data_IF_858628795779
#
_entry.id   IF_858628795779
#
_cell.length_a   1.000
_cell.length_b   1.000
_cell.length_c   1.000
_cell.angle_alpha   90.00
_cell.angle_beta   90.00
_cell.angle_gamma   90.00
#
_symmetry.space_group_name_H-M   'P 1'
#
loop_
_entity.id
_entity.type
_entity.pdbx_description
1 polymer ?
#
# COMPACT_ATOMS: atom_id res chain seq x y z
N UNK A 1 11.46 12.31 -23.60
CA UNK A 1 11.49 12.02 -22.08
C UNK A 1 11.79 10.51 -22.30
N UNK A 2 12.56 9.79 -21.74
CA UNK A 2 12.44 8.35 -21.48
C UNK A 2 12.12 7.67 -20.23
N UNK A 3 11.49 6.70 -20.39
CA UNK A 3 10.89 6.16 -19.28
C UNK A 3 11.51 6.19 -17.97
N UNK A 4 13.22 6.08 -17.67
CA UNK A 4 14.08 6.56 -16.76
C UNK A 4 13.30 8.03 -15.94
N UNK A 5 13.81 9.05 -16.80
CA UNK A 5 14.05 10.02 -17.06
C UNK A 5 12.16 10.81 -16.35
N UNK A 6 11.20 10.06 -16.60
CA UNK A 6 10.01 9.76 -16.52
C UNK A 6 9.65 9.41 -14.88
N UNK A 7 10.12 8.50 -14.80
CA UNK A 7 9.79 8.07 -13.31
C UNK A 7 11.04 8.67 -12.49
N UNK A 8 12.03 9.54 -12.39
CA UNK A 8 12.54 9.94 -11.95
C UNK A 8 11.99 11.43 -11.42
N UNK A 9 11.54 11.71 -12.62
CA UNK A 9 10.50 13.23 -12.36
C UNK A 9 9.16 12.92 -11.06
N UNK A 10 8.83 11.60 -11.64
CA UNK A 10 7.39 11.26 -10.63
C UNK A 10 7.85 10.71 -9.39
N UNK A 11 8.99 10.49 -9.27
CA UNK A 11 9.49 9.89 -7.81
C UNK A 11 9.76 11.43 -6.89
N UNK A 12 9.98 12.23 -7.71
CA UNK A 12 11.09 13.76 -7.16
C UNK A 12 9.28 14.42 -7.19
N UNK A 13 8.34 13.96 -7.82
CA UNK A 13 7.35 15.14 -7.73
C UNK A 13 6.84 15.61 -6.56
N UNK A 14 7.23 14.50 -5.10
CA UNK A 14 6.39 14.60 -3.83
C UNK A 14 5.15 14.20 -4.08
N UNK A 15 4.43 13.81 -4.91
CA UNK A 15 2.94 13.44 -5.25
C UNK A 15 2.55 12.09 -4.74
N UNK A 16 1.68 12.52 -3.64
CA UNK A 16 1.31 10.76 -3.43
C UNK A 16 0.72 9.80 -4.43
N UNK A 17 1.87 8.39 -4.26
CA UNK A 17 1.65 7.53 -5.22
C UNK A 17 1.39 6.39 -4.75
N UNK A 18 0.48 5.75 -5.26
CA UNK A 18 0.47 3.80 -4.64
C UNK A 18 1.04 3.08 -5.89
N UNK A 19 1.95 2.09 -5.97
CA UNK A 19 2.57 1.27 -6.75
C UNK A 19 1.85 -0.16 -6.30
N UNK A 20 1.91 -0.93 -7.75
CA UNK A 20 1.36 -2.00 -7.73
C UNK A 20 2.44 -2.57 -9.04
N UNK A 21 2.58 -3.90 -8.55
CA UNK A 21 3.16 -4.65 -9.43
C UNK A 21 2.73 -5.33 -10.18
N UNK A 22 2.55 -5.74 -11.46
CA UNK A 22 1.42 -6.28 -12.33
C UNK A 22 2.69 -7.27 -13.34
N UNK A 23 2.08 -8.38 -14.07
CA UNK A 23 2.67 -9.26 -14.84
C UNK A 23 4.19 -8.50 -16.00
N UNK A 24 3.96 -7.41 -16.40
CA UNK A 24 4.78 -6.72 -17.34
C UNK A 24 5.33 -5.26 -17.42
N UNK A 25 5.42 -5.03 -15.26
CA UNK A 25 5.31 -3.77 -14.96
C UNK A 25 4.65 -2.98 -13.92
N UNK A 26 4.78 -1.91 -13.44
CA UNK A 26 3.80 -1.21 -12.65
C UNK A 26 2.69 -0.04 -13.38
N UNK A 27 1.70 -0.27 -11.89
CA UNK A 27 0.84 0.66 -12.21
C UNK A 27 0.87 1.54 -11.03
N UNK A 28 0.52 2.61 -11.06
CA UNK A 28 0.86 3.68 -10.79
C UNK A 28 -0.26 4.83 -10.29
N UNK A 29 -1.15 4.54 -9.00
CA UNK A 29 -1.93 5.47 -8.75
C UNK A 29 -1.56 6.69 -8.23
N UNK A 30 -2.49 7.62 -8.90
CA UNK A 30 -2.08 9.11 -8.08
C UNK A 30 -3.16 9.88 -8.60
N UNK A 31 -2.86 11.22 -7.81
CA UNK A 31 -4.39 12.47 -7.29
C UNK A 31 -4.77 11.48 -7.13
N UNK A 32 -4.32 11.43 -5.29
CA UNK A 32 -5.87 10.43 -4.95
C UNK A 32 -6.86 11.90 -4.19
N UNK A 33 -7.65 11.70 -4.66
CA UNK A 33 -8.67 12.99 -3.74
C UNK A 33 -9.56 12.77 -3.20
N UNK A 34 -10.18 11.13 -3.30
CA UNK A 34 -11.18 10.83 -1.75
C UNK A 34 -10.32 10.12 -1.29
N UNK A 35 -10.37 10.42 0.34
CA UNK A 35 -9.19 9.95 1.18
C UNK A 35 -10.90 9.10 2.05
N UNK A 36 -10.40 7.66 2.16
CA UNK A 36 -11.47 6.88 3.54
C UNK A 36 -10.77 6.08 4.32
N UNK A 37 -10.91 6.70 5.40
CA UNK A 37 -10.05 5.78 6.50
C UNK A 37 -10.98 4.81 7.33
N UNK A 38 -10.68 3.74 7.11
CA UNK A 38 -11.49 2.48 7.63
C UNK A 38 -11.54 2.47 9.06
N UNK A 39 -12.20 1.70 9.51
CA UNK A 39 -12.69 1.19 11.10
C UNK A 39 -13.46 0.24 11.17
N UNK A 40 -13.34 -0.30 12.09
CA UNK A 40 -14.33 -2.19 12.75
C UNK A 40 -15.84 -1.49 12.67
N UNK A 41 -16.00 0.00 12.25
CA UNK A 41 -17.71 0.46 12.45
C UNK A 41 -17.97 -0.06 11.16
N UNK A 42 -16.92 0.91 10.00
CA UNK A 42 -17.90 1.38 8.48
C UNK A 42 -16.87 0.54 7.44
N UNK A 43 -15.70 -0.27 7.57
CA UNK A 43 -15.41 -1.32 7.11
C UNK A 43 -16.31 -2.41 6.30
N UNK A 44 -17.26 -2.80 6.95
CA UNK A 44 -18.19 -3.62 5.60
C UNK A 44 -19.14 -3.34 4.86
N UNK A 45 -19.54 -1.65 5.34
CA UNK A 45 -20.58 -1.07 4.43
C UNK A 45 -18.99 -0.03 3.25
N UNK A 46 -18.01 -0.07 3.79
CA UNK A 46 -17.26 0.21 2.48
C UNK A 46 -17.25 -1.03 1.45
N UNK A 47 -16.51 -2.36 2.01
CA UNK A 47 -16.53 -2.88 0.89
C UNK A 47 -17.71 -3.55 0.25
N UNK A 48 -18.85 -3.22 0.63
CA UNK A 48 -20.62 -3.34 0.14
C UNK A 48 -20.55 -2.28 -0.76
N UNK A 49 -20.60 -1.33 -0.17
CA UNK A 49 -20.75 0.30 -1.48
C UNK A 49 -19.46 0.05 -2.61
N UNK A 50 -17.93 -0.88 -2.38
CA UNK A 50 -17.27 -0.81 -3.41
C UNK A 50 -18.06 -1.83 -4.74
N UNK A 51 -18.78 -3.04 -4.02
CA UNK A 51 -19.26 -3.88 -5.12
C UNK A 51 -20.24 -3.36 -6.05
N UNK A 52 -21.00 -2.43 -5.47
CA UNK A 52 -22.41 -1.92 -6.16
C UNK A 52 -22.07 -0.70 -6.71
N UNK A 53 -21.50 0.49 -6.16
CA UNK A 53 -21.24 1.87 -7.21
C UNK A 53 -19.97 1.92 -7.80
N UNK A 54 -20.58 1.47 -9.44
CA UNK A 54 -19.65 2.24 -10.33
C UNK A 54 -19.78 3.29 -10.96
N UNK A 55 -18.57 3.78 -11.18
CA UNK A 55 -18.45 5.30 -11.63
C UNK A 55 -18.27 5.32 -13.08
N UNK A 56 -19.27 5.56 -14.13
CA UNK A 56 -18.79 5.53 -15.43
C UNK A 56 -18.42 6.90 -16.22
N UNK A 57 -18.02 7.64 -14.95
CA UNK A 57 -16.97 8.60 -15.91
C UNK A 57 -15.93 8.21 -15.26
N UNK A 58 -15.11 7.07 -15.08
CA UNK A 58 -13.47 6.43 -14.44
C UNK A 58 -13.81 5.30 -16.23
N UNK A 59 -13.21 5.25 -16.70
CA UNK A 59 -13.45 4.33 -17.67
C UNK A 59 -12.17 3.45 -17.60
N UNK A 60 -10.86 3.75 -16.95
CA UNK A 60 -9.47 3.64 -16.84
C UNK A 60 -9.51 2.11 -15.55
N UNK A 61 -10.35 3.02 -13.83
CA UNK A 61 -10.01 2.26 -13.07
C UNK A 61 -11.11 3.05 -12.25
N UNK A 62 -12.06 2.21 -11.86
CA UNK A 62 -12.76 2.57 -10.81
C UNK A 62 -12.95 1.81 -9.44
N UNK A 63 -11.97 1.48 -9.24
CA UNK A 63 -11.52 0.79 -7.90
C UNK A 63 -11.21 1.81 -6.40
N UNK A 64 -10.66 1.20 -5.13
CA UNK A 64 -9.82 2.38 -4.51
C UNK A 64 -8.80 1.04 -4.60
N UNK A 65 -7.56 1.89 -3.93
CA UNK A 65 -6.14 2.01 -3.68
C UNK A 65 -6.10 1.99 -2.49
N UNK A 66 -5.21 1.07 -1.37
CA UNK A 66 -5.06 1.67 -0.09
C UNK A 66 -4.45 0.30 0.94
N UNK A 67 -4.55 0.67 1.92
CA UNK A 67 -3.88 -0.45 3.14
C UNK A 67 -5.05 -0.88 3.86
N UNK A 68 -4.68 -1.74 4.59
CA UNK A 68 -5.74 -2.50 5.43
C UNK A 68 -4.19 -2.83 6.97
N UNK A 69 -3.92 -2.35 7.95
CA UNK A 69 -3.30 -3.12 9.19
C UNK A 69 -3.82 -4.28 9.58
N UNK A 70 -2.58 -4.57 10.16
CA UNK A 70 -3.00 -6.22 10.89
C UNK A 70 -4.01 -5.96 11.82
N UNK A 71 -3.69 -4.91 12.71
CA UNK A 71 -4.97 -4.62 13.84
C UNK A 71 -6.23 -4.40 13.25
N UNK A 72 -6.54 -3.65 12.67
CA UNK A 72 -7.82 -4.04 11.83
C UNK A 72 -8.73 -4.98 11.54
N UNK A 73 -7.91 -6.13 11.24
CA UNK A 73 -7.92 -7.33 10.45
C UNK A 73 -8.50 -8.44 11.83
N UNK A 74 -7.59 -8.35 12.51
CA UNK A 74 -7.38 -8.72 14.14
C UNK A 74 -8.98 -8.63 14.88
N UNK A 75 -9.27 -7.35 14.75
CA UNK A 75 -10.64 -6.88 15.27
C UNK A 75 -11.42 -7.17 14.91
N UNK A 76 -11.50 -7.62 13.58
CA UNK A 76 -13.11 -7.67 12.73
C UNK A 76 -13.41 -9.44 12.80
N UNK A 77 -12.11 -10.44 13.30
CA UNK A 77 -11.91 -11.79 13.64
C UNK A 77 -12.50 -11.51 15.01
N UNK A 78 -12.75 -10.85 16.09
CA UNK A 78 -12.45 -10.71 17.50
C UNK A 78 -11.08 -11.24 17.56
N UNK A 79 -9.93 -11.05 17.47
CA UNK A 79 -8.76 -11.26 17.95
C UNK A 79 -8.50 -9.90 18.88
N UNK A 80 -8.30 -10.20 20.15
CA UNK A 80 -7.16 -9.40 20.70
C UNK A 80 -6.12 -9.85 20.62
N UNK A 81 -5.78 -7.80 20.43
CA UNK A 81 -4.03 -7.62 19.98
C UNK A 81 -3.30 -7.29 21.75
N UNK A 82 -2.50 -8.14 21.89
CA UNK A 82 -2.13 -7.87 23.36
C UNK A 82 -1.31 -6.16 23.61
N UNK A 83 -1.06 -5.37 24.12
CA UNK A 83 -1.04 -4.31 24.49
C UNK A 83 0.43 -3.71 24.10
N UNK A 84 0.71 -3.90 22.71
CA UNK A 84 2.36 -3.25 22.57
C UNK A 84 2.82 -1.92 21.62
N UNK A 85 4.12 -1.52 21.79
CA UNK A 85 4.72 -0.19 21.60
C UNK A 85 3.95 -0.52 19.70
N UNK A 86 2.82 0.55 19.85
CA UNK A 86 2.97 1.39 18.19
C UNK A 86 4.09 1.89 17.88
N UNK A 87 4.66 1.07 16.61
CA UNK A 87 5.75 1.68 15.35
C UNK A 87 5.10 3.21 14.52
N UNK A 88 4.03 3.92 15.35
CA UNK A 88 3.47 4.51 14.42
C UNK A 88 2.88 4.28 12.85
N UNK A 89 2.23 2.60 12.95
CA UNK A 89 2.02 2.48 11.67
C UNK A 89 0.65 3.42 10.88
N UNK A 90 0.79 3.31 9.65
CA UNK A 90 -0.35 4.04 9.21
C UNK A 90 -2.01 3.22 9.21
N UNK A 91 -2.56 4.27 9.08
CA UNK A 91 -4.13 4.27 9.29
C UNK A 91 -4.38 3.30 8.10
N UNK A 92 -5.19 2.79 7.73
CA UNK A 92 -6.41 1.77 7.68
C UNK A 92 -6.92 2.89 6.49
N UNK A 93 -6.03 3.25 5.11
CA UNK A 93 -6.87 4.42 4.80
C UNK A 93 -6.85 3.83 2.88
N UNK A 94 -8.03 3.83 2.30
CA UNK A 94 -8.22 3.92 0.84
C UNK A 94 -8.44 5.24 0.47
N UNK A 95 -7.82 5.15 -0.96
CA UNK A 95 -8.12 6.21 -2.10
C UNK A 95 -8.51 5.77 -3.01
N UNK A 96 -9.80 6.89 -3.60
CA UNK A 96 -10.00 6.43 -5.23
C UNK A 96 -9.12 7.23 -6.52
N UNK A 97 -8.26 6.53 -6.82
CA UNK A 97 -7.24 7.91 -8.30
C UNK A 97 -8.30 8.41 -9.06
N UNK A 98 -7.87 9.55 -9.44
CA UNK A 98 -8.16 10.22 -10.43
C UNK A 98 -6.76 9.70 -11.41
N UNK A 99 -5.78 9.15 -11.58
CA UNK A 99 -4.79 8.95 -12.37
C UNK A 99 -3.92 7.55 -12.66
N UNK A 100 -4.27 6.65 -13.29
CA UNK A 100 -3.61 5.68 -13.67
C UNK A 100 -1.98 5.92 -14.30
N UNK A 101 -0.93 5.50 -14.33
CA UNK A 101 0.12 5.39 -14.67
C UNK A 101 0.66 4.50 -15.41
N UNK A 102 0.57 3.97 -16.67
CA UNK A 102 0.99 2.26 -16.32
C UNK A 102 2.25 2.27 -17.07
N UNK A 103 2.85 1.41 -16.23
CA UNK A 103 4.88 1.22 -16.78
C UNK A 103 4.92 0.24 -17.44
N UNK A 104 4.99 -0.02 -18.45
CA UNK A 104 5.82 -0.82 -19.71
C UNK A 104 6.88 -0.82 -20.18
N UNK A 105 7.15 -1.62 -21.24
CA UNK A 105 7.90 -1.10 -22.44
C UNK A 105 7.11 0.67 -22.56
N UNK A 106 6.13 1.19 -22.84
CA UNK A 106 5.90 2.36 -22.81
C UNK A 106 4.91 2.94 -22.09
N UNK A 107 4.98 4.08 -21.59
CA UNK A 107 4.16 4.79 -20.28
C UNK A 107 3.08 5.24 -21.07
N UNK A 108 1.52 4.94 -20.46
CA UNK A 108 0.48 5.62 -20.39
C UNK A 108 -0.15 6.21 -19.24
N UNK A 109 -0.51 6.85 -19.87
CA UNK A 109 -1.48 8.08 -18.60
C UNK A 109 -2.96 7.94 -18.73
N UNK A 110 -3.29 7.49 -17.80
CA UNK A 110 -5.32 7.40 -18.11
C UNK A 110 -5.84 8.42 -16.81
N UNK A 111 -6.44 9.62 -17.09
CA UNK A 111 -6.52 10.58 -15.97
C UNK A 111 -8.11 11.16 -15.93
N UNK A 112 -9.12 10.84 -15.52
CA UNK A 112 -10.66 11.86 -15.31
C UNK A 112 -10.53 13.27 -15.42
N UNK A 113 -8.96 13.76 -15.06
CA UNK A 113 -8.70 15.25 -15.28
C UNK A 113 -8.32 15.91 -15.97
N UNK A 114 -9.12 17.11 -16.59
CA UNK A 114 -9.06 17.33 -18.11
C UNK A 114 -7.60 18.15 -18.07
N UNK A 115 -7.02 18.01 -19.15
CA UNK A 115 -6.07 18.47 -19.77
C UNK A 115 -4.16 17.81 -18.95
N UNK A 116 -5.01 16.76 -18.08
CA UNK A 116 -3.89 16.22 -17.52
C UNK A 116 -2.12 16.23 -17.39
N UNK A 117 -1.73 16.04 -18.92
CA UNK A 117 -0.71 15.72 -19.57
C UNK A 117 0.02 17.47 -19.65
N UNK A 118 -0.93 18.21 -19.77
CA UNK A 118 -0.60 19.94 -20.27
C UNK A 118 -0.11 20.59 -18.62
N UNK A 119 -0.99 20.18 -18.12
CA UNK A 119 -1.31 20.87 -16.81
C UNK A 119 -0.07 20.13 -15.42
N UNK A 120 0.29 18.69 -15.61
CA UNK A 120 1.15 18.12 -14.74
C UNK A 120 2.57 17.45 -15.61
N UNK A 121 3.11 19.01 -15.93
CA UNK A 121 5.00 18.32 -16.76
C UNK A 121 5.18 18.29 -15.97
N UNK A 122 5.96 17.01 -15.23
CA UNK A 122 6.65 16.73 -14.94
C UNK A 122 8.25 17.43 -15.02
N UNK A 123 9.09 17.94 -14.08
CA UNK A 123 10.21 18.62 -14.36
C UNK A 123 11.04 18.12 -13.51
N UNK A 124 12.47 17.51 -14.11
CA UNK A 124 13.65 16.84 -13.50
C UNK A 124 14.11 17.76 -12.58
N UNK A 125 14.25 17.28 -11.04
CA UNK A 125 14.64 17.53 -10.31
C UNK A 125 15.67 17.27 -9.99
N UNK A 126 16.95 17.65 -9.18
CA UNK A 126 17.97 17.49 -8.32
C UNK A 126 18.41 16.65 -7.63
N UNK A 127 17.10 16.76 -6.83
CA UNK A 127 17.27 15.47 -5.73
C UNK A 127 17.86 14.29 -5.47
N UNK A 128 18.98 13.75 -4.78
CA UNK A 128 19.57 12.94 -5.29
C UNK A 128 19.16 11.98 -3.53
N UNK A 129 18.43 10.83 -3.58
CA UNK A 129 18.07 10.03 -2.72
C UNK A 129 18.98 9.11 -2.50
N UNK A 130 20.16 8.97 -1.00
CA UNK A 130 20.96 8.23 -0.96
C UNK A 130 19.87 7.31 -0.04
N UNK A 131 20.36 5.94 -0.33
CA UNK A 131 19.71 4.64 -0.12
C UNK A 131 20.73 4.27 0.95
N UNK A 132 21.74 4.59 2.08
CA UNK A 132 22.38 3.87 2.79
C UNK A 132 21.82 4.39 4.59
N UNK A 133 20.82 3.16 4.71
CA UNK A 133 20.60 3.06 6.39
C UNK A 133 20.75 1.85 6.49
N UNK A 134 21.98 1.78 7.63
CA UNK A 134 22.64 0.62 7.98
C UNK A 134 20.48 -0.53 9.02
N UNK A 135 20.58 -1.41 8.78
CA UNK A 135 19.04 -1.57 9.09
C UNK A 135 19.13 -2.25 11.07
N UNK A 136 18.37 -1.98 11.55
CA UNK A 136 18.29 -1.80 12.86
C UNK A 136 17.41 -3.29 13.06
N UNK A 137 17.64 -4.18 13.28
CA UNK A 137 16.39 -5.61 13.68
C UNK A 137 16.14 -5.19 15.15
N UNK A 138 15.20 -5.53 15.51
CA UNK A 138 14.54 -5.32 16.72
C UNK A 138 14.94 -6.44 17.46
N UNK A 139 15.02 -7.73 17.15
CA UNK A 139 15.27 -9.39 17.91
C UNK A 139 17.11 -9.45 17.03
N UNK A 140 17.68 -9.66 18.18
CA UNK A 140 18.52 -10.76 18.05
C UNK A 140 18.15 -11.76 17.53
N UNK A 141 19.11 -12.92 16.77
CA UNK A 141 19.31 -14.23 16.52
C UNK A 141 18.61 -15.00 17.63
N UNK A 142 19.29 -15.15 18.90
CA UNK A 142 19.42 -15.64 20.08
C UNK A 142 17.75 -15.55 21.13
N UNK A 143 17.35 -14.55 20.71
CA UNK A 143 16.22 -14.06 21.28
C UNK A 143 15.03 -14.33 20.05
N UNK A 144 15.23 -14.56 18.45
CA UNK A 144 13.94 -15.15 17.88
C UNK A 144 14.40 -16.58 18.06
N UNK A 145 15.57 -17.05 17.85
CA UNK A 145 15.70 -18.81 18.14
C UNK A 145 14.66 -19.16 19.22
N UNK A 146 14.96 -18.41 20.74
CA UNK A 146 13.62 -18.72 21.77
C UNK A 146 12.39 -18.70 21.47
N UNK A 147 11.65 -17.44 21.19
CA UNK A 147 10.52 -17.77 20.49
C UNK A 147 10.08 -18.78 19.71
N UNK A 148 11.28 -18.75 18.36
CA UNK A 148 11.11 -20.34 17.27
C UNK A 148 10.26 -21.55 18.27
N UNK A 149 11.51 -21.61 19.31
CA UNK A 149 11.56 -22.78 20.09
C UNK A 149 10.49 -22.77 20.97
N UNK A 150 10.23 -21.91 21.17
CA UNK A 150 8.52 -22.03 21.81
C UNK A 150 7.35 -22.51 21.22
N UNK A 151 7.22 -21.74 20.04
CA UNK A 151 6.38 -21.65 18.98
C UNK A 151 5.92 -23.30 18.15
N UNK A 152 7.74 -23.87 18.35
CA UNK A 152 7.69 -25.06 17.45
C UNK A 152 6.91 -25.88 18.57
N UNK A 153 7.38 -26.24 19.78
CA UNK A 153 6.57 -26.70 21.19
C UNK A 153 5.67 -26.60 21.34
N UNK A 154 4.60 -25.57 20.90
CA UNK A 154 3.10 -25.54 21.20
C UNK A 154 2.43 -26.12 19.69
N UNK A 155 2.87 -26.11 18.55
CA UNK A 155 3.18 -26.93 17.32
C UNK A 155 2.77 -28.56 17.84
N UNK A 156 4.10 -29.23 18.02
CA UNK A 156 3.77 -30.30 18.57
C UNK A 156 2.62 -30.81 19.71
N UNK A 157 2.86 -30.13 20.73
CA UNK A 157 1.54 -29.98 21.47
C UNK A 157 -0.16 -29.81 20.90
N UNK A 158 0.19 -29.44 19.50
CA UNK A 158 -1.15 -29.55 18.65
C UNK A 158 -1.82 -28.31 18.90
N UNK A 159 -1.79 -27.24 19.56
CA UNK A 159 -2.23 -26.08 19.80
C UNK A 159 -2.45 -25.28 18.38
N UNK A 160 -1.55 -25.30 17.39
CA UNK A 160 -1.81 -25.03 16.18
C UNK A 160 -1.08 -25.95 14.80
N UNK A 161 -1.92 -25.97 14.34
CA UNK A 161 -0.46 -26.30 12.77
C UNK A 161 0.78 -25.84 12.16
N UNK A 162 0.52 -23.77 12.04
CA UNK A 162 1.19 -23.12 11.72
C UNK A 162 1.18 -21.84 12.30
N UNK A 163 1.92 -21.65 12.58
CA UNK A 163 2.09 -19.80 12.79
C UNK A 163 3.27 -19.06 12.04
N UNK A 164 3.32 -17.90 11.71
CA UNK A 164 4.40 -16.87 11.10
C UNK A 164 4.96 -15.97 12.35
N UNK A 165 6.21 -15.97 12.59
CA UNK A 165 6.54 -14.99 13.58
C UNK A 165 7.70 -14.49 12.72
N UNK A 166 7.39 -13.20 13.04
CA UNK A 166 7.70 -11.52 12.40
C UNK A 166 8.48 -10.72 12.88
#
# INVERSE_FOLDING_TARGET
>A
MNNKEYLECLFNSNKPLVIYKVKNGFNVYTDLNAKIKLTSKNVKNFFEKTIYSKNPRNNFFDGYVGFLNYELLCQLINVKIPKQQSNGFHQNIFYKPETLIKIRKNIQILSTIKNYKENNKLTPSRKKFFHEKKFKVNLTLAQYTKLFRNFSQKIREGKTYQIKIC
#
